data_IF_716667519785
#
_entry.id   IF_716667519785
#
_cell.length_a   1.000
_cell.length_b   1.000
_cell.length_c   1.000
_cell.angle_alpha   90.00
_cell.angle_beta   90.00
_cell.angle_gamma   90.00
#
_symmetry.space_group_name_H-M   'P 1'
#
loop_
_entity.id
_entity.type
_entity.pdbx_description
1 polymer ?
#
# COMPACT_ATOMS: atom_id res chain seq x y z
N UNK A 1 -20.60 46.80 15.35
CA UNK A 1 -20.70 46.27 14.00
C UNK A 1 -18.83 46.01 13.57
N UNK A 2 -18.98 45.11 13.46
CA UNK A 2 -17.09 44.74 12.99
C UNK A 2 -17.47 44.56 11.13
N UNK A 3 -16.92 44.63 10.30
CA UNK A 3 -17.17 44.11 9.08
C UNK A 3 -15.63 42.99 8.96
N UNK A 4 -16.70 41.78 8.93
CA UNK A 4 -16.07 40.94 8.81
C UNK A 4 -15.80 40.51 6.71
N UNK A 5 -14.56 41.01 6.89
CA UNK A 5 -14.28 40.66 5.18
C UNK A 5 -13.67 39.77 4.73
N UNK A 6 -13.79 39.62 3.61
CA UNK A 6 -13.56 37.93 2.74
C UNK A 6 -12.88 37.24 2.96
N UNK A 7 -11.47 37.49 3.56
CA UNK A 7 -10.37 36.49 3.77
C UNK A 7 -10.52 35.60 4.52
N UNK A 8 -11.71 35.46 5.74
CA UNK A 8 -11.98 34.69 6.46
C UNK A 8 -12.50 32.98 6.05
N UNK A 9 -13.08 33.36 4.46
CA UNK A 9 -13.89 31.81 3.75
C UNK A 9 -13.05 31.55 2.98
N UNK A 10 -12.19 32.51 2.32
CA UNK A 10 -10.97 31.74 1.53
C UNK A 10 -10.23 30.94 1.86
N UNK A 11 -9.65 31.09 3.24
CA UNK A 11 -8.59 30.49 4.48
C UNK A 11 -9.60 29.08 5.07
N UNK A 12 -10.86 28.74 5.32
CA UNK A 12 -11.48 27.81 5.98
C UNK A 12 -11.68 26.67 4.90
N UNK A 13 -12.23 27.41 3.22
CA UNK A 13 -12.41 26.27 2.40
C UNK A 13 -11.36 25.60 1.89
N UNK A 14 -10.09 25.61 1.84
CA UNK A 14 -8.95 24.49 1.42
C UNK A 14 -8.74 23.79 2.61
N UNK A 15 -9.18 24.19 3.98
CA UNK A 15 -8.87 23.38 5.21
C UNK A 15 -10.20 22.48 5.51
N UNK A 16 -11.43 22.79 5.10
CA UNK A 16 -12.65 21.79 5.11
C UNK A 16 -12.20 20.74 4.23
N UNK A 17 -11.82 21.37 2.38
CA UNK A 17 -11.50 20.69 1.52
C UNK A 17 -10.56 19.62 2.02
N UNK A 18 -9.48 19.61 2.59
CA UNK A 18 -8.25 18.82 3.29
C UNK A 18 -8.49 17.84 3.75
N UNK A 19 -9.67 18.25 5.14
CA UNK A 19 -10.12 16.68 5.68
C UNK A 19 -11.29 16.59 5.52
N UNK A 20 -12.05 16.56 4.08
CA UNK A 20 -13.21 15.66 3.42
C UNK A 20 -12.43 15.33 2.66
N UNK A 21 -10.70 15.52 1.98
CA UNK A 21 -10.42 14.50 0.84
C UNK A 21 -10.22 13.08 1.59
N UNK A 22 -9.09 13.43 2.87
CA UNK A 22 -8.82 11.86 3.02
C UNK A 22 -9.96 11.53 4.26
N UNK A 23 -11.37 12.30 4.55
CA UNK A 23 -12.20 10.98 5.07
C UNK A 23 -12.78 10.22 3.71
N UNK A 24 -12.97 11.31 2.55
CA UNK A 24 -13.49 10.90 1.34
C UNK A 24 -12.62 9.19 0.95
N UNK A 25 -11.40 9.35 1.35
CA UNK A 25 -10.15 8.03 0.71
C UNK A 25 -11.05 7.34 1.20
N UNK A 26 -10.68 7.34 2.98
CA UNK A 26 -10.86 6.23 3.45
C UNK A 26 -12.51 5.52 3.27
N UNK A 27 -13.21 6.48 2.95
CA UNK A 27 -14.90 6.04 2.90
C UNK A 27 -14.72 4.99 1.59
N UNK A 28 -14.25 5.96 0.56
CA UNK A 28 -14.06 4.93 -0.67
C UNK A 28 -13.30 4.11 -0.66
N UNK A 29 -11.91 3.82 -0.12
CA UNK A 29 -11.62 2.59 -0.18
C UNK A 29 -12.94 1.17 0.80
N UNK A 30 -13.29 1.76 1.74
CA UNK A 30 -13.95 0.72 2.60
C UNK A 30 -15.32 0.24 1.54
N UNK A 31 -16.00 1.26 0.99
CA UNK A 31 -16.94 1.15 0.08
C UNK A 31 -17.07 0.22 -1.35
N UNK A 32 -15.49 0.51 -1.55
CA UNK A 32 -14.59 -0.67 -2.80
C UNK A 32 -14.48 -1.95 -2.58
N UNK A 33 -14.16 -1.88 -0.93
CA UNK A 33 -14.07 -3.64 -0.21
C UNK A 33 -15.94 -3.96 -0.52
N UNK A 34 -16.50 -3.05 -0.13
CA UNK A 34 -18.03 -3.62 0.58
C UNK A 34 -19.05 -3.69 -0.64
N UNK A 35 -18.37 -3.21 -2.26
CA UNK A 35 -18.72 -3.11 -3.34
C UNK A 35 -18.40 -4.51 -4.02
N UNK A 36 -17.35 -4.94 -3.69
CA UNK A 36 -16.33 -6.32 -4.13
C UNK A 36 -17.21 -6.93 -3.49
N UNK A 37 -17.51 -7.49 -2.22
CA UNK A 37 -18.15 -8.55 -1.31
C UNK A 37 -19.57 -8.35 -1.71
N UNK A 38 -20.54 -7.55 -1.70
CA UNK A 38 -21.84 -7.38 -1.83
C UNK A 38 -22.30 -7.97 -3.75
N UNK A 39 -21.34 -6.98 -4.28
CA UNK A 39 -22.22 -6.56 -5.90
C UNK A 39 -21.13 -8.33 -6.48
N UNK A 40 -20.22 -8.59 -6.21
CA UNK A 40 -19.32 -9.20 -7.25
C UNK A 40 -19.22 -10.84 -6.23
N UNK A 41 -19.58 -10.78 -5.36
CA UNK A 41 -19.90 -11.97 -4.02
C UNK A 41 -18.65 -12.77 -4.24
N UNK A 42 -17.18 -11.89 -3.92
CA UNK A 42 -15.82 -12.47 -3.99
C UNK A 42 -15.58 -13.16 -2.95
N UNK A 43 -15.08 -14.70 -3.36
CA UNK A 43 -14.42 -15.44 -2.27
C UNK A 43 -13.68 -15.75 -1.70
N UNK A 44 -13.12 -15.68 -0.45
CA UNK A 44 -11.86 -15.38 0.13
C UNK A 44 -10.37 -15.19 -0.49
N UNK A 45 -10.54 -16.26 -1.58
CA UNK A 45 -9.41 -16.65 -2.52
C UNK A 45 -9.10 -14.85 -3.52
N UNK A 46 -10.03 -14.69 -3.41
CA UNK A 46 -10.51 -13.76 -4.81
C UNK A 46 -9.85 -12.28 -3.94
N UNK A 47 -10.59 -12.20 -2.72
CA UNK A 47 -10.28 -11.11 -1.79
C UNK A 47 -8.37 -10.96 -1.44
N UNK A 48 -8.11 -12.19 -1.27
CA UNK A 48 -6.69 -12.41 -0.73
C UNK A 48 -6.01 -12.12 -1.74
N UNK A 49 -6.51 -12.12 -3.46
CA UNK A 49 -5.58 -12.18 -4.30
C UNK A 49 -5.56 -10.92 -4.48
N UNK A 50 -6.74 -9.85 -4.07
CA UNK A 50 -6.92 -8.68 -5.20
C UNK A 50 -5.51 -7.65 -3.81
N UNK A 51 -5.57 -8.08 -2.63
CA UNK A 51 -4.34 -7.59 -1.64
C UNK A 51 -3.40 -8.03 -2.18
N UNK A 52 -2.83 -9.31 -2.37
CA UNK A 52 -1.46 -9.58 -2.81
C UNK A 52 -1.60 -9.16 -3.75
N UNK A 53 -2.08 -8.57 -5.00
CA UNK A 53 -2.21 -7.66 -6.14
C UNK A 53 -1.91 -5.97 -5.73
N UNK A 54 -2.56 -5.49 -4.79
CA UNK A 54 -2.45 -4.22 -3.97
C UNK A 54 -1.09 -3.96 -3.35
N UNK A 55 -0.70 -5.03 -2.86
CA UNK A 55 0.62 -5.15 -2.21
C UNK A 55 1.89 -5.19 -3.43
N UNK A 56 1.80 -5.56 -4.63
CA UNK A 56 2.65 -5.49 -5.59
C UNK A 56 2.51 -4.26 -6.60
N UNK A 57 1.68 -4.41 -6.09
CA UNK A 57 1.56 -2.57 -7.64
C UNK A 57 1.77 -1.60 -6.31
N UNK A 58 1.54 -1.45 -4.84
CA UNK A 58 2.49 -0.50 -3.77
C UNK A 58 3.79 -1.04 -4.50
N UNK A 59 4.33 -1.52 -4.46
CA UNK A 59 5.58 -2.09 -4.05
C UNK A 59 6.08 -1.49 -5.46
N UNK A 60 5.57 -2.31 -6.42
CA UNK A 60 6.56 -1.80 -8.13
C UNK A 60 6.02 0.07 -7.94
N UNK A 61 5.12 0.64 -7.70
CA UNK A 61 5.11 2.10 -8.41
C UNK A 61 6.25 2.88 -6.82
N UNK A 62 5.96 2.63 -5.75
CA UNK A 62 6.63 3.70 -4.89
C UNK A 62 8.61 3.06 -4.90
N UNK A 63 8.63 1.80 -5.33
CA UNK A 63 10.18 1.61 -5.82
C UNK A 63 10.58 2.16 -6.75
N UNK A 64 9.44 2.56 -8.03
CA UNK A 64 9.34 3.43 -9.12
C UNK A 64 9.92 4.54 -8.71
N UNK A 65 9.20 5.32 -7.95
CA UNK A 65 9.01 6.87 -7.25
C UNK A 65 10.86 6.89 -6.33
N UNK A 66 10.97 5.99 -6.15
CA UNK A 66 12.63 5.84 -5.20
C UNK A 66 13.57 6.32 -6.28
N UNK A 67 12.96 5.72 -7.30
CA UNK A 67 14.39 5.68 -8.66
C UNK A 67 15.04 7.12 -8.46
N UNK A 68 13.58 8.49 -8.46
CA UNK A 68 14.05 9.58 -9.03
C UNK A 68 14.20 10.65 -7.65
N UNK A 69 13.97 9.75 -6.49
CA UNK A 69 14.32 11.11 -5.20
C UNK A 69 15.43 11.02 -5.27
N UNK A 70 16.09 12.35 -4.96
CA UNK A 70 17.62 12.96 -5.28
C UNK A 70 17.86 13.12 -3.61
N UNK A 71 17.34 13.59 -2.76
CA UNK A 71 17.89 13.41 -1.18
C UNK A 71 18.76 12.40 -0.99
N UNK A 72 20.10 12.67 0.15
CA UNK A 72 20.38 11.59 0.67
C UNK A 72 19.93 10.62 1.19
N UNK A 73 19.28 9.32 1.93
CA UNK A 73 19.52 8.80 2.77
C UNK A 73 20.37 8.27 4.40
N UNK A 74 19.72 9.75 5.45
CA UNK A 74 20.04 10.00 6.83
C UNK A 74 21.11 8.75 7.31
N UNK A 75 20.86 7.31 7.31
CA UNK A 75 20.95 6.11 7.59
C UNK A 75 22.00 5.45 7.55
N UNK A 76 22.47 6.26 5.91
CA UNK A 76 23.46 5.79 4.88
C UNK A 76 24.48 6.27 4.88
N UNK A 77 25.70 6.06 5.81
CA UNK A 77 27.08 6.82 5.27
C UNK A 77 27.95 6.51 4.16
N UNK A 78 28.58 7.14 3.16
CA UNK A 78 29.22 6.69 2.18
C UNK A 78 29.52 7.61 0.71
N UNK A 79 30.37 7.54 0.16
CA UNK A 79 30.79 8.37 -0.78
C UNK A 79 29.63 8.71 -1.93
N UNK A 80 28.88 7.86 -1.99
CA UNK A 80 27.44 7.55 -2.80
C UNK A 80 26.17 8.63 -2.76
N UNK A 81 26.23 8.90 -1.04
CA UNK A 81 25.28 9.21 -0.39
C UNK A 81 25.77 11.40 0.10
N UNK A 82 27.12 11.04 0.02
CA UNK A 82 27.62 12.66 0.48
C UNK A 82 28.10 13.41 -0.95
N UNK A 83 27.63 12.99 -2.13
CA UNK A 83 28.21 13.35 -3.53
C UNK A 83 26.75 13.68 -4.24
N UNK A 84 26.88 14.86 -4.66
CA UNK A 84 25.77 15.11 -5.91
C UNK A 84 25.71 13.70 -6.58
N UNK A 85 23.66 13.72 -6.94
CA UNK A 85 23.47 12.26 -7.46
C UNK A 85 23.97 12.26 -8.91
N UNK A 86 24.54 11.47 -9.60
CA UNK A 86 24.65 11.23 -10.77
C UNK A 86 23.43 10.75 -11.62
N UNK A 87 22.95 11.64 -12.16
CA UNK A 87 21.09 11.64 -12.68
C UNK A 87 21.63 10.68 -14.48
N UNK A 88 21.25 9.80 -14.61
CA UNK A 88 20.37 9.08 -15.73
C UNK A 88 19.07 10.07 -16.20
N UNK A 89 18.84 10.49 -17.22
CA UNK A 89 17.81 10.91 -18.03
C UNK A 89 16.96 10.24 -18.81
N UNK A 90 16.22 9.43 -18.41
CA UNK A 90 15.74 8.29 -19.57
C UNK A 90 15.39 8.90 -21.10
N UNK A 91 14.24 9.94 -21.07
CA UNK A 91 13.86 11.08 -21.05
C UNK A 91 13.22 12.28 -20.91
N UNK A 92 13.72 13.37 -21.58
CA UNK A 92 13.77 14.84 -21.19
C UNK A 92 12.29 15.32 -20.70
N UNK A 93 10.64 14.19 -20.32
CA UNK A 93 9.70 14.71 -19.61
C UNK A 93 9.63 13.85 -18.56
N UNK A 94 10.43 12.75 -18.03
CA UNK A 94 10.28 12.35 -17.38
C UNK A 94 11.72 12.59 -15.64
N UNK A 95 11.20 12.47 -14.69
CA UNK A 95 12.25 12.83 -13.22
C UNK A 95 13.57 11.51 -13.58
N UNK A 96 14.47 12.84 -13.71
CA UNK A 96 15.50 11.76 -13.46
C UNK A 96 15.55 10.42 -12.63
N UNK A 97 16.23 9.43 -13.18
CA UNK A 97 17.03 8.10 -12.43
C UNK A 97 18.30 8.06 -11.28
N UNK A 98 18.52 7.72 -10.69
CA UNK A 98 19.65 8.21 -10.22
C UNK A 98 20.05 6.03 -9.70
N UNK A 99 21.76 6.26 -10.18
CA UNK A 99 22.12 5.20 -10.18
C UNK A 99 22.46 4.59 -8.84
N UNK A 100 22.27 5.55 -7.90
CA UNK A 100 22.68 5.12 -6.38
C UNK A 100 21.61 4.18 -5.77
N UNK A 101 20.14 5.16 -6.24
CA UNK A 101 18.81 4.49 -5.96
C UNK A 101 18.69 3.37 -6.94
N UNK A 102 18.95 2.81 -7.38
CA UNK A 102 18.96 1.49 -8.34
C UNK A 102 19.53 0.44 -7.78
N UNK A 103 21.30 0.64 -7.30
CA UNK A 103 21.63 0.10 -6.06
C UNK A 103 20.78 -0.26 -5.13
N UNK A 104 20.07 0.85 -4.28
CA UNK A 104 19.65 0.78 -2.99
C UNK A 104 18.64 0.30 -3.33
N UNK A 105 17.67 0.01 -4.04
CA UNK A 105 16.51 -0.36 -4.47
C UNK A 105 16.56 -1.81 -4.54
N UNK A 106 17.36 -2.09 -5.70
CA UNK A 106 17.51 -3.85 -5.89
C UNK A 106 17.62 -4.90 -4.78
N UNK A 107 18.60 -4.67 -3.94
CA UNK A 107 18.70 -5.58 -2.91
C UNK A 107 17.28 -5.80 -2.14
N UNK A 108 16.56 -4.62 -2.05
CA UNK A 108 15.58 -4.60 -1.16
C UNK A 108 14.38 -5.28 -1.95
N UNK A 109 14.16 -5.27 -3.29
CA UNK A 109 13.03 -5.16 -4.27
C UNK A 109 13.15 -6.84 -4.72
N UNK A 110 14.23 -7.56 -4.58
CA UNK A 110 15.08 -8.85 -4.82
C UNK A 110 13.67 -9.71 -3.52
N UNK A 111 13.91 -9.10 -2.04
CA UNK A 111 13.69 -9.83 -0.74
C UNK A 111 12.10 -9.59 -1.05
N UNK A 112 11.46 -8.04 -1.20
CA UNK A 112 10.28 -8.20 -1.03
C UNK A 112 9.50 -9.07 -2.29
N UNK A 113 10.00 -8.73 -3.53
CA UNK A 113 9.01 -9.58 -4.37
C UNK A 113 9.55 -10.70 -4.85
N UNK A 114 10.61 -11.58 -3.73
CA UNK A 114 10.51 -13.10 -3.61
C UNK A 114 9.90 -13.55 -2.54
N UNK A 115 8.89 -12.50 -1.73
CA UNK A 115 7.86 -12.83 -0.65
C UNK A 115 6.67 -12.92 -1.04
N UNK A 116 6.99 -11.26 -1.65
CA UNK A 116 5.51 -11.57 -2.57
C UNK A 116 4.99 -12.57 -3.56
N UNK A 117 6.26 -12.86 -4.31
CA UNK A 117 5.87 -13.92 -5.31
C UNK A 117 5.60 -14.98 -4.48
N UNK A 118 6.38 -15.55 -3.44
CA UNK A 118 6.05 -16.85 -2.93
C UNK A 118 5.01 -17.01 -1.90
N UNK A 119 3.86 -16.00 -1.82
CA UNK A 119 2.68 -15.70 -1.66
C UNK A 119 1.66 -15.50 -2.48
N UNK A 120 1.79 -14.79 -3.29
CA UNK A 120 1.13 -14.40 -4.66
C UNK A 120 0.39 -15.93 -5.50
N UNK A 121 1.89 -16.45 -5.66
CA UNK A 121 1.71 -17.87 -6.64
C UNK A 121 0.88 -18.82 -6.16
N UNK A 122 0.82 -19.26 -5.28
CA UNK A 122 -0.34 -20.03 -4.66
C UNK A 122 -1.58 -19.62 -4.53
N UNK A 123 -1.97 -18.69 -4.06
CA UNK A 123 -2.99 -17.50 -4.26
C UNK A 123 -3.72 -17.63 -5.40
N UNK A 124 -2.78 -17.30 -6.34
CA UNK A 124 -3.08 -17.03 -7.80
C UNK A 124 -3.76 -17.89 -8.47
N UNK A 125 -3.08 -19.33 -8.25
CA UNK A 125 -3.40 -20.61 -9.33
C UNK A 125 -4.69 -21.23 -8.75
N UNK A 126 -4.94 -20.80 -7.22
CA UNK A 126 -5.96 -21.58 -6.67
C UNK A 126 -7.38 -20.37 -7.04
N UNK A 127 -6.97 -19.36 -7.17
CA UNK A 127 -8.10 -18.19 -7.96
C UNK A 127 -8.50 -18.47 -8.98
N UNK A 128 -7.55 -19.41 -10.11
CA UNK A 128 -7.64 -20.05 -11.62
C UNK A 128 -7.19 -18.36 -12.44
N UNK A 129 -6.69 -17.89 -12.19
CA UNK A 129 -5.96 -16.89 -12.81
C UNK A 129 -5.04 -17.68 -14.15
N UNK A 130 -4.95 -18.66 -14.42
CA UNK A 130 -4.76 -19.56 -15.22
C UNK A 130 -6.12 -19.50 -16.48
N UNK A 131 -7.30 -19.39 -15.86
CA UNK A 131 -8.25 -19.39 -17.10
C UNK A 131 -8.53 -17.42 -17.00
N UNK A 132 -9.39 -17.49 -18.21
CA UNK A 132 -9.75 -15.77 -18.68
C UNK A 132 -10.30 -15.17 -17.69
N UNK A 133 -9.51 -14.14 -16.73
CA UNK A 133 -9.78 -13.31 -15.59
C UNK A 133 -11.00 -12.92 -15.54
N UNK A 134 -11.74 -12.89 -14.11
CA UNK A 134 -12.62 -11.91 -14.52
C UNK A 134 -12.75 -10.36 -14.62
N UNK A 135 -13.63 -9.86 -15.34
CA UNK A 135 -13.70 -8.54 -15.39
C UNK A 135 -13.49 -7.50 -14.18
N UNK A 136 -14.14 -8.36 -12.93
CA UNK A 136 -14.07 -7.87 -11.55
C UNK A 136 -12.99 -7.08 -10.77
N UNK A 137 -12.01 -8.19 -11.44
CA UNK A 137 -10.80 -8.79 -11.14
C UNK A 137 -9.78 -7.25 -11.69
N UNK A 138 -10.07 -7.45 -13.11
CA UNK A 138 -9.51 -6.07 -14.01
C UNK A 138 -9.71 -4.70 -13.52
N UNK A 139 -11.38 -4.17 -13.15
CA UNK A 139 -11.86 -3.29 -12.80
C UNK A 139 -11.01 -2.92 -11.45
N UNK A 140 -10.84 -4.20 -10.31
CA UNK A 140 -10.30 -3.28 -9.04
C UNK A 140 -8.57 -3.06 -9.12
N UNK A 141 -7.93 -4.27 -10.25
CA UNK A 141 -6.75 -3.70 -10.40
C UNK A 141 -6.87 -2.01 -11.02
N UNK A 142 -7.65 -1.92 -11.62
CA UNK A 142 -7.93 -0.54 -12.28
C UNK A 142 -7.81 0.58 -11.41
N UNK A 143 -8.76 0.43 -10.33
CA UNK A 143 -9.09 0.92 -9.44
C UNK A 143 -8.05 1.37 -8.43
N UNK A 144 -7.02 -0.01 -8.32
CA UNK A 144 -5.93 0.62 -7.17
C UNK A 144 -4.66 0.85 -7.66
N UNK A 145 -4.52 0.84 -9.11
CA UNK A 145 -3.52 1.46 -10.06
C UNK A 145 -4.09 3.61 -9.74
N UNK A 146 -5.00 3.31 -10.12
CA UNK A 146 -5.28 4.90 -10.34
C UNK A 146 -5.74 5.49 -8.95
N UNK A 147 -6.00 5.04 -7.37
CA UNK A 147 -6.12 5.18 -6.61
C UNK A 147 -4.65 5.32 -6.23
N UNK A 148 -3.48 4.15 -6.17
CA UNK A 148 -1.60 4.87 -5.74
C UNK A 148 -1.32 5.62 -6.61
N UNK A 149 -1.85 6.31 -8.14
CA UNK A 149 -1.14 6.77 -9.01
C UNK A 149 -1.92 8.56 -8.48
N UNK A 150 -2.88 8.29 -8.13
CA UNK A 150 -3.01 9.64 -7.45
C UNK A 150 -2.28 9.93 -5.65
N UNK A 151 -1.97 9.10 -5.61
CA UNK A 151 -1.57 9.15 -3.94
C UNK A 151 0.35 9.78 -4.03
N UNK A 152 1.01 9.19 -5.77
CA UNK A 152 2.18 9.78 -5.87
C UNK A 152 2.17 10.85 -6.54
N UNK A 153 1.13 11.33 -7.22
CA UNK A 153 0.76 12.69 -7.78
C UNK A 153 0.53 13.76 -6.72
N UNK A 154 0.08 13.11 -5.68
CA UNK A 154 -0.13 14.09 -4.09
C UNK A 154 1.14 14.58 -3.12
N UNK A 155 1.75 13.45 -3.16
CA UNK A 155 3.15 13.52 -2.19
C UNK A 155 4.25 13.60 -3.06
N UNK A 156 4.40 13.12 -4.29
CA UNK A 156 5.69 13.00 -4.68
C UNK A 156 5.88 14.48 -5.84
N UNK A 157 4.88 14.29 -6.84
CA UNK A 157 4.86 15.12 -7.92
C UNK A 157 4.02 16.48 -7.72
N UNK A 158 3.57 16.48 -6.45
CA UNK A 158 2.52 18.09 -6.64
C UNK A 158 3.76 18.85 -6.20
N UNK A 159 3.59 20.14 -6.68
CA UNK A 159 4.74 20.87 -6.01
C UNK A 159 6.53 20.56 -6.43
N UNK A 160 6.95 19.66 -6.96
CA UNK A 160 7.85 18.75 -7.43
C UNK A 160 8.38 18.63 -5.43
N UNK A 161 7.46 17.95 -4.81
CA UNK A 161 8.16 17.59 -3.38
C UNK A 161 8.98 16.96 -3.63
N UNK A 162 9.29 15.37 -4.51
CA UNK A 162 9.89 14.84 -4.93
C UNK A 162 11.68 15.19 -4.69
N UNK A 163 11.83 16.29 -5.17
CA UNK A 163 13.05 16.65 -4.99
C UNK A 163 13.40 16.89 -3.80
N UNK A 164 12.27 17.33 -2.63
CA UNK A 164 12.75 17.61 -0.99
C UNK A 164 13.10 16.14 -0.58
N UNK A 165 12.47 14.93 -1.01
CA UNK A 165 12.41 13.07 -0.57
C UNK A 165 13.02 12.80 -0.78
N UNK A 166 13.92 11.74 -0.24
CA UNK A 166 15.01 10.72 0.10
C UNK A 166 14.37 9.29 -0.47
N UNK A 167 15.33 8.61 -1.00
CA UNK A 167 15.05 7.04 -1.87
C UNK A 167 14.06 6.50 -0.35
N UNK A 168 14.39 6.59 0.93
CA UNK A 168 13.64 6.06 1.86
C UNK A 168 12.58 6.19 2.04
N UNK A 169 11.75 7.70 2.32
CA UNK A 169 10.51 8.04 2.10
C UNK A 169 9.73 7.22 1.20
N UNK A 170 10.11 6.97 -0.10
CA UNK A 170 9.39 6.36 -1.02
C UNK A 170 9.42 5.04 -0.83
N UNK A 171 10.48 4.47 0.15
CA UNK A 171 10.65 3.07 0.15
C UNK A 171 9.43 2.88 1.77
N UNK A 172 9.47 3.50 2.49
CA UNK A 172 8.43 3.70 3.26
C UNK A 172 6.91 3.10 3.29
N UNK A 173 6.43 3.58 2.14
CA UNK A 173 5.51 3.32 1.30
C UNK A 173 5.33 2.15 0.68
N UNK A 174 6.33 1.84 0.02
CA UNK A 174 6.30 0.49 -0.52
C UNK A 174 6.91 -0.75 0.59
N UNK A 175 7.01 -0.68 1.33
CA UNK A 175 7.04 -2.05 2.86
C UNK A 175 6.17 -2.00 3.74
N UNK A 176 5.41 -0.70 4.16
CA UNK A 176 4.22 -0.64 4.54
C UNK A 176 3.45 -1.98 4.45
N UNK A 177 3.07 -2.38 3.10
CA UNK A 177 1.92 -3.07 2.65
C UNK A 177 2.94 -4.51 3.20
N UNK A 178 4.22 -4.57 2.81
CA UNK A 178 5.24 -5.67 2.96
C UNK A 178 5.36 -6.15 4.00
N UNK A 179 5.16 -5.22 5.13
CA UNK A 179 5.46 -5.56 6.84
C UNK A 179 3.78 -6.22 7.08
N UNK A 180 3.07 -5.63 6.93
CA UNK A 180 1.45 -5.54 7.20
C UNK A 180 1.47 -7.29 6.23
N UNK A 181 1.52 -7.56 5.03
CA UNK A 181 1.30 -8.93 4.67
C UNK A 181 2.02 -9.71 5.37
N UNK A 182 3.31 -9.55 5.27
CA UNK A 182 4.03 -10.23 6.95
C UNK A 182 3.42 -10.84 8.11
N UNK A 183 3.04 -9.28 9.06
CA UNK A 183 2.53 -9.88 10.16
C UNK A 183 1.21 -10.91 10.06
N UNK A 184 0.34 -10.30 8.84
CA UNK A 184 -0.30 -11.04 8.21
C UNK A 184 -0.32 -12.32 8.62
N UNK A 185 0.82 -13.07 7.45
CA UNK A 185 1.34 -14.20 7.34
C UNK A 185 1.64 -15.36 8.31
N UNK A 186 2.51 -14.59 9.18
CA UNK A 186 3.15 -14.87 10.38
C UNK A 186 2.45 -15.02 11.51
N UNK A 187 1.41 -13.88 12.06
CA UNK A 187 0.82 -13.69 13.48
C UNK A 187 -0.75 -14.53 12.93
N UNK A 188 -1.16 -14.95 11.77
CA UNK A 188 -2.72 -15.33 11.39
C UNK A 188 -2.55 -16.18 10.83
N UNK A 189 -1.92 -16.55 9.50
CA UNK A 189 -1.84 -17.57 8.40
C UNK A 189 -1.16 -18.99 8.79
N UNK A 190 -0.31 -18.55 9.59
CA UNK A 190 0.88 -19.81 10.12
C UNK A 190 0.18 -20.17 11.03
N UNK A 191 -0.29 -19.73 12.48
CA UNK A 191 -0.57 -20.19 13.45
C UNK A 191 -2.19 -20.65 13.75
N UNK A 192 -2.69 -20.08 12.86
CA UNK A 192 -4.12 -20.78 12.82
C UNK A 192 -4.39 -21.72 11.76
N UNK A 193 -3.25 -21.98 10.72
CA UNK A 193 -3.33 -23.06 9.82
C UNK A 193 -2.81 -24.40 10.72
N UNK A 194 -1.42 -24.05 11.55
CA UNK A 194 -1.23 -25.20 12.91
C UNK A 194 -2.07 -25.57 13.48
N UNK A 195 -3.25 -24.19 14.13
CA UNK A 195 -4.19 -24.82 15.22
C UNK A 195 -5.14 -26.00 14.15
N UNK A 196 -5.90 -25.37 13.14
CA UNK A 196 -6.70 -25.95 12.41
C UNK A 196 -6.01 -27.34 12.16
N UNK A 197 -4.60 -27.78 11.55
CA UNK A 197 -4.55 -28.78 11.29
C UNK A 197 -4.49 -29.88 12.25
N UNK A 198 -3.61 -29.24 13.33
CA UNK A 198 -3.85 -29.76 14.91
C UNK A 198 -5.30 -30.56 14.94
N UNK A 199 -6.47 -29.81 14.96
CA UNK A 199 -7.36 -30.35 15.38
C UNK A 199 -7.98 -31.14 13.98
N UNK A 200 -7.74 -30.97 12.94
CA UNK A 200 -8.13 -31.94 11.87
C UNK A 200 -7.28 -33.28 11.57
N UNK A 201 -6.07 -33.13 12.72
CA UNK A 201 -5.48 -34.49 12.92
C UNK A 201 -6.37 -35.30 14.01
N UNK A 202 -7.01 -34.49 15.04
CA UNK A 202 -7.46 -35.37 16.46
C UNK A 202 -8.75 -35.72 16.10
N UNK A 203 -9.63 -34.72 15.39
CA UNK A 203 -11.26 -35.07 15.24
C UNK A 203 -11.37 -34.85 13.71
N UNK A 204 -12.60 -35.24 13.35
CA UNK A 204 -13.19 -35.33 11.82
C UNK A 204 -13.61 -34.01 11.89
N UNK A 205 -13.45 -32.84 11.86
CA UNK A 205 -13.96 -32.00 11.73
C UNK A 205 -13.97 -31.37 10.70
N UNK A 206 -14.90 -30.98 9.78
CA UNK A 206 -15.38 -30.13 8.39
C UNK A 206 -14.46 -28.55 8.83
N UNK A 207 -13.61 -28.38 8.01
CA UNK A 207 -12.26 -27.30 7.89
C UNK A 207 -13.34 -26.67 7.07
N UNK A 208 -14.04 -26.94 6.18
CA UNK A 208 -14.36 -26.06 4.81
C UNK A 208 -15.69 -24.78 5.61
N UNK A 209 -15.90 -24.70 7.14
CA UNK A 209 -17.64 -24.56 7.39
C UNK A 209 -17.01 -22.76 7.36
N UNK A 210 -17.94 -22.14 7.36
CA UNK A 210 -18.09 -20.97 7.34
C UNK A 210 -17.30 -20.35 8.92
N UNK A 211 -17.51 -20.83 9.67
CA UNK A 211 -17.14 -20.65 11.06
C UNK A 211 -15.39 -20.61 10.78
N UNK A 212 -15.26 -21.19 10.52
CA UNK A 212 -13.63 -21.59 10.14
C UNK A 212 -12.77 -20.36 9.29
N UNK A 213 -13.47 -19.62 8.73
CA UNK A 213 -12.70 -18.51 7.72
C UNK A 213 -13.15 -17.33 8.37
N UNK A 214 -13.98 -16.98 9.98
CA UNK A 214 -13.68 -16.21 10.79
C UNK A 214 -12.30 -15.89 12.01
N UNK A 215 -11.88 -17.08 11.86
CA UNK A 215 -10.45 -17.39 13.00
C UNK A 215 -9.38 -16.84 12.11
N UNK A 216 -9.55 -16.73 10.60
CA UNK A 216 -8.64 -15.47 9.78
C UNK A 216 -8.84 -14.49 9.54
N UNK A 217 -10.63 -14.22 9.14
CA UNK A 217 -10.83 -12.48 8.77
C UNK A 217 -10.59 -11.89 9.90
N UNK A 218 -11.16 -12.41 11.09
CA UNK A 218 -11.46 -11.41 12.69
C UNK A 218 -9.63 -10.84 13.11
N UNK A 219 -8.60 -11.32 13.00
CA UNK A 219 -6.97 -11.39 12.94
C UNK A 219 -6.72 -10.13 12.05
N UNK A 220 -6.56 -10.80 10.97
CA UNK A 220 -6.56 -10.38 9.17
C UNK A 220 -7.28 -8.53 9.60
N UNK A 221 -8.17 -8.53 9.49
CA UNK A 221 -9.06 -7.27 9.73
C UNK A 221 -8.56 -6.47 11.29
N UNK A 222 -8.15 -6.64 12.14
CA UNK A 222 -7.62 -6.43 13.70
C UNK A 222 -5.78 -5.70 13.26
N UNK A 223 -5.42 -6.99 12.41
CA UNK A 223 -4.11 -6.01 11.98
C UNK A 223 -4.06 -5.34 10.84
N UNK A 224 -4.89 -5.09 10.03
CA UNK A 224 -5.28 -3.92 8.73
C UNK A 224 -5.93 -3.32 9.20
N UNK A 225 -6.66 -3.13 10.46
CA UNK A 225 -7.25 -1.56 11.09
C UNK A 225 -6.27 -0.79 12.33
N UNK A 226 -5.20 -1.84 12.67
CA UNK A 226 -3.95 -1.24 13.79
C UNK A 226 -2.87 -0.85 12.69
N UNK A 227 -2.75 -1.62 11.36
CA UNK A 227 -1.78 -0.73 10.73
C UNK A 227 -2.28 0.78 9.91
N UNK A 228 -3.36 0.32 9.88
CA UNK A 228 -4.04 1.90 9.05
C UNK A 228 -3.79 3.04 9.96
N UNK A 229 -4.06 2.73 11.22
CA UNK A 229 -3.62 3.28 12.39
C UNK A 229 -2.35 4.03 12.61
N UNK A 230 -1.50 3.42 12.31
CA UNK A 230 0.19 3.33 12.57
C UNK A 230 0.67 3.90 10.99
N UNK A 231 -0.30 4.35 9.90
CA UNK A 231 0.24 4.76 8.80
C UNK A 231 0.63 6.02 9.44
N UNK A 232 1.78 6.71 8.64
CA UNK A 232 2.17 8.10 8.93
C UNK A 232 0.98 9.16 8.22
N UNK A 233 0.24 8.62 7.08
CA UNK A 233 -0.62 9.25 7.20
C UNK A 233 -1.33 10.38 8.20
N UNK A 234 -1.77 9.42 9.00
CA UNK A 234 -2.64 9.90 9.93
C UNK A 234 -2.26 11.04 10.84
N UNK A 235 -0.88 11.44 11.04
CA UNK A 235 0.00 11.70 11.73
C UNK A 235 0.53 12.98 11.17
N UNK A 236 0.64 12.92 10.09
CA UNK A 236 0.78 14.34 9.38
C UNK A 236 -0.32 15.54 9.34
N UNK A 237 -1.15 15.14 9.94
CA UNK A 237 -2.78 16.25 10.05
C UNK A 237 -2.44 17.02 11.94
N UNK A 238 -1.13 16.50 12.29
CA UNK A 238 -1.19 17.04 13.94
C UNK A 238 -0.76 19.17 13.03
N UNK A 239 -2.21 19.30 13.58
CA UNK A 239 -2.15 21.19 13.01
C UNK A 239 -1.29 21.53 14.05
N UNK A 240 -0.27 22.05 13.56
CA UNK A 240 0.26 22.98 14.13
C UNK A 240 -0.64 24.29 14.63
N UNK A 241 -1.05 24.73 15.75
CA UNK A 241 -1.80 25.59 16.22
C UNK A 241 -1.13 26.64 16.29
N UNK A 242 -1.85 28.16 15.27
CA UNK A 242 -1.54 29.48 15.18
C UNK A 242 -2.86 30.06 16.12
#
# INVERSE_FOLDING_TARGET
MRRHGPKWVVERVPEALGESRDFVSGIVLNLGLIIGVVIFRWSLVEIALIYLIEVAIITLLFFSVALFTPQPVAELDGDPWNTEPSSLQPIGLLPPVYWRNIKFIAGRAIGSGAFIGAVLTPVASRAGLDSDPPLSLGLAIAGIVLFQLTRIWRYFISNRSYQEKSPADAMEFAFAPVIELYLIFMYVIVPVTLVLASIAFTTDVNLDAWPVLLLYLIPIGAIRAWFGSLDPQTNDFEISFS
#
